data_IF_989218448927
#
_entry.id   IF_989218448927
#
_cell.length_a   1.000
_cell.length_b   1.000
_cell.length_c   1.000
_cell.angle_alpha   90.00
_cell.angle_beta   90.00
_cell.angle_gamma   90.00
#
_symmetry.space_group_name_H-M   'P 1'
#
loop_
_entity.id
_entity.type
_entity.pdbx_description
1 polymer ?
#
# COMPACT_ATOMS: atom_id res chain seq x y z
N UNK A 1 53.48 14.02 64.93
CA UNK A 1 52.73 14.62 65.78
C UNK A 1 52.01 15.49 64.72
N UNK A 2 51.45 14.57 63.95
CA UNK A 2 50.13 14.68 64.75
C UNK A 2 48.84 15.59 64.59
N UNK A 3 48.05 16.17 63.55
CA UNK A 3 47.01 16.09 63.81
C UNK A 3 45.91 16.56 63.11
N UNK A 4 45.31 15.46 62.34
CA UNK A 4 43.82 15.19 61.96
C UNK A 4 42.59 16.43 62.04
N UNK A 5 41.90 16.48 61.06
CA UNK A 5 40.38 16.57 60.40
C UNK A 5 39.57 16.78 60.04
N UNK A 6 39.14 15.66 58.92
CA UNK A 6 37.75 16.11 58.02
C UNK A 6 36.91 17.47 58.13
N UNK A 7 36.65 18.01 57.01
CA UNK A 7 34.97 18.20 56.86
C UNK A 7 34.68 18.72 55.71
N UNK A 8 33.27 17.31 55.12
CA UNK A 8 33.33 17.65 53.89
C UNK A 8 31.80 18.70 54.25
N UNK A 9 31.52 18.99 53.31
CA UNK A 9 29.79 19.58 52.69
C UNK A 9 29.31 18.52 51.67
N UNK A 10 27.96 17.67 51.63
CA UNK A 10 26.83 18.15 50.47
C UNK A 10 27.25 17.68 49.00
N UNK A 11 26.99 17.53 48.19
CA UNK A 11 26.55 17.52 47.18
C UNK A 11 25.18 17.25 47.16
N UNK A 12 24.37 18.44 46.47
CA UNK A 12 23.11 18.12 46.12
C UNK A 12 22.25 17.27 45.65
N UNK A 13 21.36 17.00 46.26
CA UNK A 13 20.24 15.58 45.50
C UNK A 13 19.66 16.16 44.02
N UNK A 14 20.37 16.18 43.23
CA UNK A 14 20.02 16.35 41.75
C UNK A 14 18.52 15.18 41.93
N UNK A 15 17.28 15.55 42.04
CA UNK A 15 15.77 15.45 41.65
C UNK A 15 16.30 14.76 40.57
N UNK A 16 15.97 13.35 40.06
CA UNK A 16 15.43 12.63 38.57
C UNK A 16 14.04 13.24 38.44
N UNK A 17 13.96 14.53 38.12
CA UNK A 17 12.01 14.59 37.51
C UNK A 17 11.74 13.78 36.68
N UNK A 18 10.97 12.88 37.11
CA UNK A 18 10.04 12.07 35.69
C UNK A 18 10.34 12.85 34.69
N UNK A 19 10.94 11.73 33.11
CA UNK A 19 10.54 12.51 32.13
C UNK A 19 8.93 12.00 31.91
N UNK A 20 8.08 12.93 31.62
CA UNK A 20 6.72 12.78 31.22
C UNK A 20 6.44 12.43 29.55
N UNK A 21 6.49 11.31 29.60
CA UNK A 21 6.45 10.18 28.40
C UNK A 21 5.28 11.39 27.70
N UNK A 22 5.46 12.54 27.07
CA UNK A 22 4.93 12.97 25.89
C UNK A 22 3.94 11.96 25.01
N UNK A 23 2.71 11.31 25.12
CA UNK A 23 2.12 10.49 23.77
C UNK A 23 2.29 11.97 22.56
N UNK A 24 3.27 11.38 21.39
CA UNK A 24 3.31 12.02 20.81
C UNK A 24 2.36 11.65 19.99
N UNK A 25 1.81 12.50 20.07
CA UNK A 25 0.44 12.79 19.11
C UNK A 25 1.03 12.59 17.46
N UNK A 26 1.06 12.04 16.94
CA UNK A 26 1.63 11.41 15.37
C UNK A 26 0.73 11.61 14.52
N UNK A 27 -0.49 12.46 14.82
CA UNK A 27 -1.25 12.78 13.53
C UNK A 27 -0.78 14.34 13.11
N UNK A 28 0.06 15.15 13.64
CA UNK A 28 0.66 16.53 13.43
C UNK A 28 1.42 16.66 12.37
N UNK A 29 0.94 16.73 11.40
CA UNK A 29 1.17 17.25 10.11
C UNK A 29 0.96 16.01 8.31
N UNK A 30 0.59 15.40 8.68
CA UNK A 30 1.02 14.67 7.19
C UNK A 30 -0.07 15.39 6.43
N UNK A 31 0.48 15.68 5.24
CA UNK A 31 -0.01 16.25 3.84
C UNK A 31 -0.55 14.72 3.05
N UNK A 32 -2.15 14.64 3.20
CA UNK A 32 -2.75 13.63 2.23
C UNK A 32 -3.01 14.57 0.96
N UNK A 33 -3.11 15.58 0.75
CA UNK A 33 -3.09 16.64 -0.75
C UNK A 33 -2.87 16.39 -1.46
N UNK A 34 -3.51 15.85 -2.96
CA UNK A 34 -2.96 15.65 -4.13
C UNK A 34 -3.94 14.50 -4.83
N UNK A 35 -3.15 14.00 -5.90
CA UNK A 35 -3.51 12.79 -6.69
C UNK A 35 -3.03 11.44 -5.97
N UNK A 36 -3.63 10.49 -6.01
CA UNK A 36 -3.20 9.23 -5.23
C UNK A 36 -4.39 8.05 -6.53
N UNK A 37 -3.48 6.82 -6.07
CA UNK A 37 -4.09 5.57 -7.12
C UNK A 37 -4.80 5.28 -6.27
N UNK A 38 -6.21 4.68 -6.32
CA UNK A 38 -7.22 4.09 -5.70
C UNK A 38 -7.79 2.55 -5.90
N UNK A 39 -7.85 1.57 -5.42
CA UNK A 39 -8.78 0.66 -5.71
C UNK A 39 -9.70 0.29 -4.78
N UNK A 40 -10.76 0.49 -4.98
CA UNK A 40 -12.31 -0.06 -4.01
C UNK A 40 -12.61 -1.55 -4.66
N UNK A 41 -12.68 -2.16 -3.56
CA UNK A 41 -13.04 -4.22 -3.39
C UNK A 41 -14.82 -3.52 -3.32
N UNK A 42 -15.52 -4.21 -3.91
CA UNK A 42 -15.43 -5.39 -5.05
C UNK A 42 -15.03 -5.08 -5.88
N UNK A 43 -14.93 -3.29 -6.38
CA UNK A 43 -14.54 -2.81 -7.79
C UNK A 43 -13.16 -3.10 -8.10
N UNK A 44 -12.57 -3.90 -8.69
CA UNK A 44 -10.95 -3.96 -8.44
C UNK A 44 -10.11 -3.42 -9.31
N UNK A 45 -10.15 -2.49 -9.88
CA UNK A 45 -9.64 -0.87 -11.16
C UNK A 45 -9.07 -0.43 -10.15
N UNK A 46 -8.13 -0.32 -10.12
CA UNK A 46 -7.04 1.18 -10.27
C UNK A 46 -7.46 2.11 -10.86
N UNK A 47 -7.82 3.11 -9.78
CA UNK A 47 -8.40 4.57 -10.53
C UNK A 47 -7.51 5.62 -10.07
N UNK A 48 -7.52 6.86 -10.60
CA UNK A 48 -7.32 7.98 -10.07
C UNK A 48 -8.07 8.51 -9.28
N UNK A 49 -7.87 9.01 -7.99
CA UNK A 49 -8.57 10.41 -7.53
C UNK A 49 -7.76 11.05 -6.79
N UNK A 50 -8.44 12.28 -5.92
CA UNK A 50 -7.62 13.70 -5.84
C UNK A 50 -8.11 13.74 -4.56
N UNK A 51 -7.51 13.81 -3.48
CA UNK A 51 -7.16 14.07 -2.27
C UNK A 51 -7.41 16.10 -1.81
N UNK A 52 -8.39 16.59 -1.42
CA UNK A 52 -8.32 17.51 -1.05
C UNK A 52 -8.49 17.80 0.71
N UNK A 53 -8.13 19.14 1.61
CA UNK A 53 -8.47 19.46 2.15
C UNK A 53 -9.55 20.50 2.56
N UNK A 54 -10.72 20.47 2.74
CA UNK A 54 -11.58 20.88 2.77
C UNK A 54 -12.35 21.11 4.30
N UNK A 55 -12.44 22.56 4.87
CA UNK A 55 -12.92 22.44 6.38
C UNK A 55 -12.00 21.72 7.43
N UNK A 56 -12.75 20.85 7.69
CA UNK A 56 -12.51 19.57 8.93
C UNK A 56 -12.20 18.19 8.65
N UNK A 57 -12.40 18.30 7.06
CA UNK A 57 -12.26 16.54 6.68
C UNK A 57 -11.54 16.45 5.51
N UNK A 58 -11.01 15.77 5.01
CA UNK A 58 -10.42 15.25 3.48
C UNK A 58 -11.49 14.43 2.85
N UNK A 59 -11.22 15.19 1.48
CA UNK A 59 -12.36 14.76 0.37
C UNK A 59 -11.63 13.97 -0.21
N UNK A 60 -11.77 12.90 -1.02
CA UNK A 60 -11.66 11.82 -2.31
C UNK A 60 -12.05 12.64 -3.07
N UNK A 61 -11.74 12.82 -4.18
CA UNK A 61 -12.74 13.09 -5.42
C UNK A 61 -12.62 11.87 -6.65
N UNK A 62 -13.21 11.96 -7.46
CA UNK A 62 -12.87 10.72 -8.59
C UNK A 62 -12.08 11.17 -9.64
N UNK A 63 -11.03 11.33 -10.27
CA UNK A 63 -10.57 12.07 -11.49
C UNK A 63 -11.18 10.96 -12.35
N UNK A 64 -11.28 9.62 -12.58
CA UNK A 64 -11.52 9.17 -13.69
C UNK A 64 -12.21 8.01 -12.80
N UNK A 65 -14.22 8.58 -12.44
CA UNK A 65 -15.37 7.55 -11.75
C UNK A 65 -15.77 6.65 -13.03
N UNK A 66 -16.83 6.35 -12.50
CA UNK A 66 -17.30 4.90 -13.20
C UNK A 66 -19.03 5.03 -13.01
N UNK A 67 -19.25 3.91 -13.61
CA UNK A 67 -20.69 4.06 -14.03
C UNK A 67 -21.55 3.87 -12.61
N UNK A 68 -21.50 4.06 -11.46
CA UNK A 68 -21.79 4.17 -9.88
C UNK A 68 -21.27 5.05 -9.39
N UNK A 69 -19.96 5.57 -9.40
CA UNK A 69 -19.29 6.94 -8.94
C UNK A 69 -18.88 7.56 -10.20
N UNK A 70 -19.56 8.78 -10.67
CA UNK A 70 -18.70 9.31 -11.85
C UNK A 70 -17.49 10.22 -11.28
N UNK A 71 -17.25 10.79 -12.56
CA UNK A 71 -15.60 11.66 -12.57
C UNK A 71 -16.66 12.79 -11.75
N UNK A 72 -15.54 13.37 -11.00
CA UNK A 72 -15.92 14.87 -9.96
C UNK A 72 -16.90 14.92 -8.95
N UNK A 73 -17.09 13.36 -9.16
CA UNK A 73 -18.18 13.18 -7.22
C UNK A 73 -16.86 12.54 -6.20
N UNK A 74 -17.44 12.65 -4.74
CA UNK A 74 -16.78 12.36 -4.09
C UNK A 74 -16.98 10.78 -3.62
N UNK A 75 -15.57 9.64 -3.45
CA UNK A 75 -15.45 9.00 -3.36
C UNK A 75 -15.58 8.25 -2.12
N UNK A 76 -15.26 9.26 -1.17
CA UNK A 76 -14.33 9.25 -0.16
C UNK A 76 -14.51 10.45 0.57
N UNK A 77 -15.11 10.49 2.35
CA UNK A 77 -14.02 11.52 3.20
C UNK A 77 -13.71 11.19 4.10
N UNK A 78 -12.82 11.71 4.94
CA UNK A 78 -12.58 11.62 6.44
C UNK A 78 -12.14 12.75 7.29
N UNK A 79 -12.51 12.43 8.47
CA UNK A 79 -12.27 13.74 9.44
C UNK A 79 -10.24 13.86 9.55
N UNK A 80 -9.91 14.66 9.96
CA UNK A 80 -8.41 15.04 10.26
C UNK A 80 -7.59 14.61 11.14
N UNK A 81 -8.47 14.01 12.15
CA UNK A 81 -7.94 12.78 13.11
C UNK A 81 -7.67 11.13 12.51
N UNK A 82 -8.56 11.15 11.67
CA UNK A 82 -8.65 9.53 10.62
C UNK A 82 -9.46 8.87 11.83
N UNK A 83 -10.03 9.31 12.69
CA UNK A 83 -11.04 8.34 13.56
C UNK A 83 -12.48 7.94 12.48
N UNK A 84 -12.90 8.61 11.80
CA UNK A 84 -13.88 8.58 11.16
C UNK A 84 -14.03 8.24 9.09
N UNK A 85 -14.16 7.76 8.78
CA UNK A 85 -14.34 7.42 7.58
C UNK A 85 -15.66 7.22 6.75
N UNK A 86 -16.05 7.61 5.28
CA UNK A 86 -17.31 7.18 4.72
C UNK A 86 -16.88 7.36 2.86
N UNK A 87 -17.02 6.15 2.60
CA UNK A 87 -17.20 5.59 1.56
C UNK A 87 -18.11 6.24 0.80
N UNK A 88 -18.31 6.79 -0.65
CA UNK A 88 -19.65 6.76 -1.75
C UNK A 88 -20.26 5.76 -2.20
N UNK A 89 -21.19 5.06 -2.21
CA UNK A 89 -21.87 3.98 -3.07
C UNK A 89 -23.10 4.69 -4.01
N UNK A 90 -23.82 3.94 -5.18
CA UNK A 90 -24.84 4.51 -5.65
C UNK A 90 -25.44 2.79 -6.94
N UNK A 91 -26.20 3.28 -6.91
CA UNK A 91 -26.94 2.26 -7.72
C UNK A 91 -26.09 2.46 -9.51
N UNK A 92 -26.02 1.83 -10.67
CA UNK A 92 -25.79 1.91 -11.72
C UNK A 92 -26.37 3.45 -12.18
N UNK A 93 -25.67 4.35 -12.86
CA UNK A 93 -25.98 5.93 -13.20
C UNK A 93 -26.05 6.65 -11.86
N UNK A 94 -25.12 6.37 -11.18
CA UNK A 94 -25.16 7.59 -10.17
C UNK A 94 -26.39 7.40 -9.46
N UNK A 95 -27.56 6.29 -9.37
CA UNK A 95 -29.13 6.54 -8.95
C UNK A 95 -28.63 6.13 -7.23
N UNK A 96 -29.52 6.52 -6.34
CA UNK A 96 -29.69 7.00 -5.21
C UNK A 96 -28.21 6.72 -4.19
N UNK A 97 -27.60 8.13 -4.09
CA UNK A 97 -26.47 7.74 -3.41
C UNK A 97 -26.42 7.54 -2.34
N UNK A 98 -25.45 6.74 -1.54
CA UNK A 98 -25.17 6.85 0.12
C UNK A 98 -24.06 6.52 0.38
N UNK A 99 -23.74 6.83 1.70
CA UNK A 99 -22.75 6.82 2.73
C UNK A 99 -22.69 5.25 3.02
N UNK A 100 -21.35 4.54 3.09
CA UNK A 100 -21.38 3.50 3.88
C UNK A 100 -19.99 3.88 5.00
N UNK A 101 -20.67 3.45 6.14
CA UNK A 101 -19.36 4.06 7.08
C UNK A 101 -18.11 2.96 6.92
N UNK A 102 -16.87 3.51 7.28
CA UNK A 102 -15.52 2.91 7.33
C UNK A 102 -14.13 3.37 8.23
N UNK A 103 -13.70 2.42 8.76
CA UNK A 103 -12.23 2.52 9.65
C UNK A 103 -11.01 2.69 8.73
N UNK A 104 -10.47 3.67 8.99
CA UNK A 104 -8.78 3.41 8.12
C UNK A 104 -8.11 2.48 8.87
N UNK A 105 -7.19 1.72 8.34
CA UNK A 105 -6.19 1.22 9.26
C UNK A 105 -4.91 1.61 8.91
N UNK A 106 -5.15 2.14 7.57
CA UNK A 106 -3.45 2.69 7.64
C UNK A 106 -3.52 4.34 6.57
N UNK A 107 -2.64 5.18 7.44
CA UNK A 107 -2.77 6.76 7.38
C UNK A 107 -1.14 7.13 7.09
N UNK A 108 -0.72 7.22 5.88
CA UNK A 108 0.82 7.63 5.97
C UNK A 108 1.01 8.23 4.76
N UNK A 109 1.79 9.20 4.54
CA UNK A 109 2.27 9.76 3.35
C UNK A 109 2.17 9.24 1.70
N UNK A 110 2.02 7.95 1.61
CA UNK A 110 2.44 7.42 0.50
C UNK A 110 1.36 6.16 0.21
N UNK A 111 0.23 5.80 1.57
CA UNK A 111 -0.39 4.28 1.77
C UNK A 111 -2.02 5.03 2.49
N UNK A 112 -2.92 5.07 2.18
CA UNK A 112 -4.33 4.93 2.86
C UNK A 112 -4.60 3.20 2.65
N UNK A 113 -5.48 2.87 3.70
CA UNK A 113 -6.20 1.81 3.68
C UNK A 113 -6.70 1.68 4.57
N UNK A 114 -8.20 1.52 4.23
CA UNK A 114 -9.81 1.23 5.14
C UNK A 114 -10.87 0.57 4.73
N UNK A 115 -11.26 -0.27 5.93
CA UNK A 115 -12.38 -1.23 5.47
C UNK A 115 -13.89 -1.04 6.13
N UNK A 116 -15.03 -1.01 5.47
CA UNK A 116 -15.73 -1.28 5.97
C UNK A 116 -17.18 -2.17 5.61
N UNK A 117 -18.47 -2.10 6.07
CA UNK A 117 -18.98 -2.92 5.50
C UNK A 117 -19.25 -3.39 3.86
N UNK A 118 -18.86 -4.24 3.13
CA UNK A 118 -18.84 -4.04 1.87
C UNK A 118 -17.55 -3.00 0.78
N UNK A 119 -17.22 -2.39 1.55
CA UNK A 119 -16.29 -1.32 1.02
C UNK A 119 -14.55 -1.61 1.43
N UNK A 120 -14.12 -1.68 0.34
CA UNK A 120 -12.33 -1.88 1.22
C UNK A 120 -11.23 -1.17 0.12
N UNK A 121 -10.73 -0.36 0.77
CA UNK A 121 -10.11 1.19 0.05
C UNK A 121 -8.80 1.10 0.30
N UNK A 122 -7.78 0.99 -1.10
CA UNK A 122 -6.37 0.93 -0.30
C UNK A 122 -6.20 1.96 -1.44
N UNK A 123 -5.52 2.97 -1.64
CA UNK A 123 -4.69 4.25 -2.27
C UNK A 123 -3.47 4.20 -2.16
N UNK A 124 -2.40 4.09 -2.88
CA UNK A 124 -1.28 4.59 -2.36
C UNK A 124 -0.71 5.86 -3.45
N UNK A 125 0.69 5.97 -3.60
CA UNK A 125 1.14 6.80 -4.45
C UNK A 125 2.75 6.63 -4.07
N UNK A 126 3.28 7.35 -5.14
CA UNK A 126 4.89 6.92 -5.37
C UNK A 126 5.01 8.59 -5.27
N UNK A 127 6.03 8.36 -3.94
CA UNK A 127 6.75 10.05 -3.71
C UNK A 127 8.14 10.14 -4.99
N UNK A 128 8.41 11.26 -5.15
CA UNK A 128 9.37 11.23 -6.07
C UNK A 128 11.20 10.88 -5.36
N UNK A 129 11.26 10.39 -4.10
CA UNK A 129 11.98 10.11 -3.69
C UNK A 129 11.93 8.44 -3.18
N UNK A 130 10.55 8.09 -3.38
CA UNK A 130 10.94 7.11 -3.15
C UNK A 130 11.78 5.47 -3.84
N UNK A 131 12.30 4.98 -3.27
CA UNK A 131 13.02 3.89 -3.69
C UNK A 131 12.61 3.00 -4.24
N UNK A 132 11.18 2.83 -4.22
CA UNK A 132 10.33 1.40 -4.69
C UNK A 132 8.89 1.88 -4.97
N UNK A 133 8.66 1.15 -6.24
CA UNK A 133 7.19 1.59 -6.61
C UNK A 133 6.30 0.35 -6.32
N UNK A 134 5.23 1.06 -5.70
CA UNK A 134 4.02 0.42 -5.10
C UNK A 134 3.54 -0.54 -6.34
N UNK A 135 3.62 -2.04 -5.75
CA UNK A 135 2.51 -2.56 -7.16
C UNK A 135 1.92 -4.03 -7.06
N UNK A 136 1.59 -3.79 -5.47
CA UNK A 136 0.62 -5.13 -5.18
C UNK A 136 -0.07 -4.19 -3.95
N UNK A 137 -1.21 -4.29 -4.15
CA UNK A 137 -2.06 -3.95 -3.52
C UNK A 137 -3.48 -4.82 -2.85
N UNK A 138 -3.83 -6.09 -3.36
CA UNK A 138 -4.53 -7.09 -2.90
C UNK A 138 -3.97 -8.10 -3.72
N UNK A 139 -3.72 -9.81 -2.74
CA UNK A 139 -3.55 -10.67 -3.24
C UNK A 139 -4.11 -11.47 -4.18
N UNK A 140 -5.40 -11.05 -4.78
CA UNK A 140 -6.33 -11.36 -5.38
C UNK A 140 -5.58 -10.60 -7.26
N UNK A 141 -5.33 -9.58 -6.84
CA UNK A 141 -4.90 -8.93 -8.12
C UNK A 141 -4.19 -9.72 -9.05
N UNK A 142 -5.16 -9.78 -10.65
CA UNK A 142 -4.59 -9.97 -11.69
C UNK A 142 -5.02 -9.31 -12.90
N UNK A 143 -4.15 -9.53 -14.05
CA UNK A 143 -4.79 -9.05 -15.17
C UNK A 143 -6.44 -9.66 -15.21
N UNK A 144 -7.23 -8.40 -16.23
CA UNK A 144 -8.70 -8.76 -16.54
C UNK A 144 -8.47 -10.04 -17.92
N UNK A 145 -9.28 -10.22 -17.88
CA UNK A 145 -9.54 -11.47 -18.83
C UNK A 145 -9.04 -10.78 -20.45
N UNK A 146 -8.57 -11.20 -21.45
CA UNK A 146 -7.51 -10.47 -22.75
C UNK A 146 -6.50 -9.31 -22.13
N UNK A 147 -6.43 -9.13 -20.62
CA UNK A 147 -5.93 -8.14 -20.33
C UNK A 147 -4.15 -8.43 -21.11
N UNK A 148 -3.57 -9.77 -21.42
CA UNK A 148 -2.67 -10.38 -21.86
C UNK A 148 -1.90 -9.58 -22.89
N UNK A 149 -2.90 -9.79 -24.05
CA UNK A 149 -2.89 -9.40 -25.65
C UNK A 149 -2.68 -7.76 -25.37
N UNK A 150 -3.09 -6.98 -24.52
CA UNK A 150 -2.89 -5.46 -24.94
C UNK A 150 -1.63 -5.34 -24.08
N UNK A 151 -1.21 -6.00 -23.05
CA UNK A 151 -0.03 -6.09 -22.28
C UNK A 151 1.17 -6.29 -22.83
N UNK A 152 0.98 -6.93 -24.40
CA UNK A 152 1.89 -7.88 -25.00
C UNK A 152 2.41 -6.64 -25.94
N UNK A 153 1.29 -6.26 -26.28
CA UNK A 153 1.15 -4.77 -27.44
C UNK A 153 1.68 -3.70 -27.24
N UNK A 154 1.37 -3.48 -25.71
CA UNK A 154 1.97 -2.28 -25.08
C UNK A 154 3.26 -1.79 -24.77
N UNK A 155 3.77 -2.67 -23.84
CA UNK A 155 5.05 -2.85 -23.70
C UNK A 155 6.28 -2.77 -24.13
N UNK A 156 6.25 -3.29 -25.44
CA UNK A 156 7.67 -2.28 -26.52
C UNK A 156 7.36 -0.92 -26.50
N UNK A 157 6.21 -0.28 -26.25
CA UNK A 157 6.11 1.11 -26.90
C UNK A 157 6.26 1.76 -25.64
N UNK A 158 6.25 1.17 -24.36
CA UNK A 158 6.27 1.77 -23.22
C UNK A 158 7.42 1.59 -21.91
N UNK A 159 8.54 0.35 -22.86
CA UNK A 159 9.14 -0.05 -22.13
C UNK A 159 10.42 1.05 -21.79
N UNK A 160 10.81 1.89 -22.87
CA UNK A 160 11.88 2.78 -22.05
C UNK A 160 11.14 3.80 -21.70
N UNK A 161 9.76 3.94 -21.71
CA UNK A 161 9.26 4.92 -20.80
C UNK A 161 9.15 4.63 -19.65
N UNK A 162 9.00 3.64 -19.22
CA UNK A 162 8.09 2.88 -17.75
C UNK A 162 9.05 2.65 -17.26
N UNK A 163 10.43 2.28 -17.55
CA UNK A 163 11.52 1.72 -17.07
C UNK A 163 12.83 1.75 -17.52
N UNK A 164 13.69 2.05 -16.71
CA UNK A 164 15.02 2.43 -16.43
C UNK A 164 15.78 1.34 -15.81
N UNK A 165 16.40 0.96 -17.12
CA UNK A 165 17.51 -0.26 -17.39
C UNK A 165 19.13 -0.46 -17.56
N UNK A 166 19.74 -1.27 -16.05
CA UNK A 166 21.24 -1.50 -16.76
C UNK A 166 21.52 -2.96 -17.05
N UNK A 167 21.76 -3.03 -18.26
CA UNK A 167 21.57 -4.71 -18.46
C UNK A 167 20.36 -4.72 -19.29
N UNK A 168 20.24 -6.42 -18.33
CA UNK A 168 18.62 -6.95 -18.35
C UNK A 168 17.84 -6.90 -16.93
N UNK A 169 18.64 -6.02 -16.26
CA UNK A 169 18.13 -5.46 -14.29
C UNK A 169 17.56 -4.27 -14.17
N UNK A 170 16.31 -4.10 -14.54
CA UNK A 170 15.48 -3.11 -14.65
C UNK A 170 14.64 -2.65 -13.16
N UNK A 171 14.05 -1.30 -13.33
CA UNK A 171 13.39 -0.46 -12.46
C UNK A 171 12.23 0.63 -12.91
N UNK A 172 11.62 0.48 -12.21
CA UNK A 172 10.31 1.08 -12.42
C UNK A 172 11.01 2.71 -11.92
N UNK A 173 10.43 3.21 -13.47
CA UNK A 173 11.09 4.91 -12.70
C UNK A 173 9.74 5.40 -12.17
N UNK A 174 10.09 6.34 -10.86
CA UNK A 174 9.27 6.95 -10.51
C UNK A 174 8.52 7.92 -11.25
N UNK A 175 7.27 8.82 -10.95
CA UNK A 175 7.12 10.06 -11.68
C UNK A 175 6.97 11.17 -10.94
N UNK A 176 7.16 11.89 -11.32
CA UNK A 176 6.66 13.73 -10.57
C UNK A 176 5.22 13.97 -9.92
N UNK A 177 5.14 14.52 -9.35
CA UNK A 177 3.39 14.50 -9.04
C UNK A 177 2.96 15.71 -10.46
N UNK A 178 1.63 14.83 -10.30
CA UNK A 178 0.40 15.16 -11.70
C UNK A 178 0.97 14.38 -12.89
N UNK A 179 1.62 13.36 -12.66
CA UNK A 179 1.75 12.41 -13.66
C UNK A 179 1.53 10.84 -13.03
N UNK A 180 0.45 10.95 -12.21
CA UNK A 180 -0.21 9.46 -11.62
C UNK A 180 -0.22 8.62 -12.89
N UNK A 181 -1.34 9.25 -13.65
CA UNK A 181 -1.63 8.53 -15.18
C UNK A 181 -0.64 7.60 -15.83
N UNK A 182 0.21 7.99 -15.77
CA UNK A 182 1.93 7.62 -16.80
C UNK A 182 2.11 6.66 -15.66
N UNK A 183 2.46 6.71 -13.95
CA UNK A 183 2.79 5.62 -12.98
C UNK A 183 1.39 4.73 -13.45
N UNK A 184 0.09 5.18 -13.01
CA UNK A 184 -0.71 3.90 -13.64
C UNK A 184 -0.54 3.02 -14.53
N UNK A 185 -0.45 3.62 -15.99
CA UNK A 185 -0.03 2.83 -16.96
C UNK A 185 0.97 1.19 -16.84
N UNK A 186 2.09 2.37 -16.45
CA UNK A 186 3.08 1.64 -16.51
C UNK A 186 2.86 0.51 -15.50
N UNK A 187 2.48 0.71 -14.15
CA UNK A 187 2.11 -0.34 -13.23
C UNK A 187 1.29 -1.27 -13.90
N UNK A 188 0.49 -1.00 -14.25
CA UNK A 188 -0.65 -1.75 -15.11
C UNK A 188 0.13 -2.13 -16.29
N UNK A 189 1.09 -2.09 -16.88
CA UNK A 189 2.19 -3.07 -17.75
C UNK A 189 2.66 -3.85 -17.38
N UNK A 190 3.34 -3.81 -16.07
CA UNK A 190 4.95 -4.15 -15.73
C UNK A 190 4.55 -4.53 -14.34
N UNK A 191 3.60 -4.37 -13.62
CA UNK A 191 3.60 -5.14 -12.08
C UNK A 191 2.45 -5.87 -12.16
N UNK A 192 1.33 -6.11 -13.18
CA UNK A 192 0.23 -7.44 -12.94
C UNK A 192 0.48 -8.42 -13.16
N UNK A 193 0.20 -9.30 -12.50
CA UNK A 193 0.08 -10.75 -12.85
C UNK A 193 -0.76 -11.21 -13.30
N UNK A 194 -0.03 -11.97 -14.28
CA UNK A 194 -1.35 -12.72 -15.25
C UNK A 194 -2.22 -13.96 -14.24
N UNK A 195 -1.55 -14.38 -13.22
CA UNK A 195 -2.31 -15.22 -12.37
C UNK A 195 -2.07 -15.29 -10.74
N UNK A 196 -2.96 -15.31 -10.65
CA UNK A 196 -2.62 -14.95 -9.08
C UNK A 196 -3.88 -16.15 -8.29
N UNK A 197 -3.22 -16.63 -7.23
CA UNK A 197 -4.51 -17.83 -6.67
C UNK A 197 -4.47 -17.30 -5.41
N UNK A 198 -5.52 -16.60 -5.48
CA UNK A 198 -6.70 -16.32 -4.21
C UNK A 198 -7.09 -17.13 -3.47
N UNK A 199 -6.16 -17.65 -2.04
CA UNK A 199 -6.62 -18.30 -1.35
C UNK A 199 -7.00 -17.22 0.25
N UNK A 200 -8.51 -17.56 0.53
CA UNK A 200 -8.51 -16.86 2.22
C UNK A 200 -7.78 -17.81 2.93
N UNK A 201 -7.95 -17.45 3.92
CA UNK A 201 -6.65 -17.84 5.03
C UNK A 201 -7.61 -17.78 6.34
N UNK A 202 -7.38 -19.51 7.17
CA UNK A 202 -7.31 -19.56 8.14
C UNK A 202 -6.71 -19.83 8.84
N UNK A 203 -6.83 -19.75 10.38
CA UNK A 203 -5.68 -19.60 11.46
C UNK A 203 -4.63 -20.48 11.29
N UNK A 204 -5.30 -22.22 10.99
CA UNK A 204 -4.84 -23.40 10.66
C UNK A 204 -3.93 -23.35 9.95
N UNK A 205 -3.87 -22.10 8.35
CA UNK A 205 -3.10 -21.37 7.64
C UNK A 205 -1.81 -21.01 7.82
N UNK A 206 -1.96 -20.12 8.91
CA UNK A 206 -1.09 -19.35 9.54
C UNK A 206 -0.12 -20.04 10.94
N UNK A 207 0.03 -21.03 11.42
CA UNK A 207 0.43 -22.28 12.51
C UNK A 207 -0.71 -21.96 13.64
N UNK A 208 -2.00 -21.54 13.29
CA UNK A 208 -2.91 -21.43 14.56
C UNK A 208 -2.77 -20.05 15.50
N UNK A 209 -2.55 -18.56 14.19
CA UNK A 209 -2.45 -18.08 15.14
C UNK A 209 -3.92 -17.37 15.88
N UNK A 210 -4.89 -18.17 15.97
CA UNK A 210 -5.94 -17.20 16.34
C UNK A 210 -7.07 -16.43 15.58
N UNK A 211 -7.88 -15.74 15.69
CA UNK A 211 -8.38 -14.75 15.53
C UNK A 211 -7.43 -13.33 15.14
N UNK A 212 -7.97 -12.47 14.01
CA UNK A 212 -7.60 -11.02 14.29
C UNK A 212 -6.91 -10.39 12.95
N UNK A 213 -6.93 -9.70 13.06
CA UNK A 213 -5.96 -8.29 11.53
C UNK A 213 -4.76 -8.83 11.63
N UNK A 214 -3.78 -8.88 10.42
CA UNK A 214 -2.40 -8.62 10.08
C UNK A 214 -2.16 -7.48 8.99
N UNK A 215 -1.38 -6.83 8.95
CA UNK A 215 -1.01 -6.21 8.11
C UNK A 215 0.60 -6.33 7.50
N UNK A 216 1.16 -6.25 6.36
CA UNK A 216 2.60 -6.43 6.14
C UNK A 216 2.70 -5.42 4.94
N UNK A 217 4.05 -4.89 5.03
CA UNK A 217 4.75 -4.47 4.06
C UNK A 217 5.68 -4.81 3.99
N UNK A 218 6.23 -4.54 2.33
CA UNK A 218 7.65 -5.66 1.91
C UNK A 218 8.17 -5.23 0.65
N UNK A 219 9.05 -5.48 0.33
CA UNK A 219 10.06 -4.97 -0.94
C UNK A 219 10.08 -6.65 -1.38
N UNK A 220 10.32 -6.54 -2.72
CA UNK A 220 10.59 -7.36 -3.82
C UNK A 220 11.08 -7.27 -5.39
N UNK A 221 11.37 -8.43 -6.07
CA UNK A 221 11.25 -8.16 -6.95
C UNK A 221 10.55 -9.23 -8.67
N UNK A 222 10.42 -8.65 -9.25
CA UNK A 222 9.88 -9.91 -10.52
C UNK A 222 10.85 -10.17 -11.40
N UNK A 223 11.21 -11.70 -11.95
CA UNK A 223 12.06 -12.50 -11.99
C UNK A 223 12.01 -12.39 -13.60
N UNK A 224 13.05 -12.53 -14.25
CA UNK A 224 13.02 -13.19 -15.74
C UNK A 224 12.27 -14.48 -16.07
N UNK A 225 11.72 -15.02 -14.89
CA UNK A 225 10.49 -16.31 -15.12
C UNK A 225 9.38 -15.65 -14.88
N UNK A 226 9.44 -14.09 -14.57
CA UNK A 226 7.80 -13.89 -14.14
C UNK A 226 7.54 -14.65 -12.84
N UNK A 227 8.29 -14.46 -12.01
CA UNK A 227 8.38 -15.20 -10.56
C UNK A 227 8.42 -13.92 -9.70
N UNK A 228 7.75 -13.93 -8.35
CA UNK A 228 7.99 -12.88 -7.92
C UNK A 228 8.79 -13.26 -6.25
N UNK A 229 10.34 -12.75 -6.64
CA UNK A 229 11.30 -12.94 -5.58
C UNK A 229 12.00 -12.10 -4.81
N UNK A 230 12.92 -12.67 -3.30
CA UNK A 230 13.52 -11.73 -2.83
C UNK A 230 12.80 -10.77 -1.80
N UNK A 231 11.56 -11.45 -1.66
CA UNK A 231 10.61 -10.63 -0.61
C UNK A 231 11.78 -10.17 0.86
N UNK A 232 11.11 -9.27 1.22
CA UNK A 232 12.40 -8.44 2.62
C UNK A 232 10.25 -7.72 3.07
N UNK A 233 10.59 -8.09 4.00
CA UNK A 233 9.47 -7.45 5.44
C UNK A 233 10.27 -6.24 5.73
N UNK A 234 9.58 -5.28 5.78
CA UNK A 234 9.57 -3.68 5.49
C UNK A 234 9.12 -3.48 7.42
N UNK A 235 7.63 -3.74 7.11
CA UNK A 235 7.22 -3.85 8.80
C UNK A 235 6.05 -4.35 8.41
N UNK A 236 5.47 -4.95 9.97
CA UNK A 236 4.06 -5.63 10.13
C UNK A 236 3.86 -5.06 11.32
N UNK A 237 2.57 -5.89 11.60
CA UNK A 237 1.59 -5.46 12.50
C UNK A 237 0.87 -6.12 12.67
N UNK A 238 -0.17 -6.70 13.50
CA UNK A 238 -1.13 -7.05 14.39
C UNK A 238 -0.88 -9.08 14.87
N UNK A 239 -1.89 -9.71 14.57
CA UNK A 239 -1.42 -11.12 15.08
C UNK A 239 -0.78 -12.09 14.41
N UNK A 240 -0.44 -12.04 13.52
CA UNK A 240 0.95 -12.46 12.69
C UNK A 240 1.74 -12.16 13.65
N UNK A 241 3.02 -13.43 13.97
CA UNK A 241 4.54 -12.97 14.57
C UNK A 241 5.43 -12.52 12.85
N UNK A 242 6.75 -11.87 13.26
CA UNK A 242 7.46 -12.18 12.08
C UNK A 242 7.55 -13.29 11.05
N UNK A 243 7.86 -14.34 11.69
CA UNK A 243 7.97 -15.58 10.73
C UNK A 243 6.74 -15.69 10.32
N UNK A 244 5.50 -15.77 10.95
CA UNK A 244 4.18 -16.14 10.11
C UNK A 244 4.05 -15.09 8.77
N UNK A 245 4.30 -13.90 9.45
CA UNK A 245 3.52 -13.02 8.41
C UNK A 245 4.85 -13.06 7.23
N UNK A 246 5.78 -13.47 7.65
CA UNK A 246 7.15 -13.43 6.34
C UNK A 246 6.58 -14.88 5.55
N UNK A 247 6.29 -15.44 6.14
CA UNK A 247 6.20 -17.21 5.25
C UNK A 247 4.85 -17.06 4.61
N UNK A 248 4.30 -16.63 5.22
CA UNK A 248 2.52 -16.11 4.66
C UNK A 248 2.77 -15.26 3.11
N UNK A 249 3.32 -14.13 3.66
CA UNK A 249 3.46 -13.15 2.54
C UNK A 249 4.01 -13.72 1.06
N UNK A 250 5.24 -14.29 1.86
CA UNK A 250 6.46 -15.43 0.43
C UNK A 250 4.95 -16.67 -0.51
N UNK A 251 4.01 -16.92 0.58
CA UNK A 251 3.51 -18.09 -0.26
C UNK A 251 2.33 -17.21 -1.04
N UNK A 252 2.11 -16.23 -0.81
CA UNK A 252 1.25 -15.60 -0.99
C UNK A 252 1.76 -15.18 -2.83
N UNK A 253 2.75 -14.52 -2.74
CA UNK A 253 3.81 -14.22 -3.78
C UNK A 253 4.30 -15.04 -4.61
N UNK A 254 4.02 -16.38 -4.25
CA UNK A 254 4.68 -17.37 -5.06
C UNK A 254 3.74 -17.78 -6.14
N UNK A 255 2.53 -17.92 -5.46
CA UNK A 255 1.35 -17.61 -6.43
C UNK A 255 1.37 -16.81 -7.59
N UNK A 256 1.73 -15.87 -7.47
CA UNK A 256 1.99 -14.60 -8.76
C UNK A 256 2.63 -15.19 -9.60
N UNK A 257 2.56 -15.16 -10.73
CA UNK A 257 3.01 -15.15 -12.10
C UNK A 257 2.56 -13.96 -12.81
N UNK A 258 3.99 -13.55 -13.52
CA UNK A 258 3.47 -12.37 -14.07
C UNK A 258 4.00 -12.97 -15.26
N UNK A 259 3.89 -11.87 -17.03
CA UNK A 259 4.51 -12.44 -18.34
C UNK A 259 5.52 -12.31 -18.05
N UNK A 260 6.71 -12.85 -18.24
CA UNK A 260 8.44 -12.28 -18.63
C UNK A 260 7.87 -11.40 -19.48
N UNK A 261 8.70 -10.16 -19.31
CA UNK A 261 9.23 -9.16 -20.25
C UNK A 261 10.09 -9.14 -21.33
N UNK A 262 9.82 -9.44 -22.04
CA UNK A 262 10.84 -10.20 -23.47
C UNK A 262 10.97 -8.53 -24.03
N UNK A 263 12.11 -8.33 -24.47
CA UNK A 263 12.00 -7.04 -25.29
C UNK A 263 13.85 -7.78 -26.31
N UNK A 264 13.85 -8.33 -28.00
CA UNK A 264 14.57 -7.76 -28.79
C UNK A 264 14.93 -9.28 -28.62
N UNK A 265 14.70 -9.86 -28.15
CA UNK A 265 15.04 -11.92 -28.14
C UNK A 265 15.97 -11.48 -26.09
N UNK A 266 15.61 -10.35 -25.00
CA UNK A 266 16.34 -10.67 -24.05
C UNK A 266 15.12 -10.48 -23.49
N UNK A 267 15.56 -11.15 -21.85
CA UNK A 267 14.70 -11.23 -20.79
C UNK A 267 15.08 -10.62 -19.61
N UNK A 268 13.91 -9.56 -19.02
CA UNK A 268 14.33 -8.61 -17.50
C UNK A 268 13.74 -8.85 -17.12
N UNK A 269 14.17 -8.34 -15.91
CA UNK A 269 13.83 -8.64 -14.02
C UNK A 269 13.67 -6.97 -14.34
N UNK A 270 12.75 -7.09 -13.21
CA UNK A 270 12.08 -5.28 -12.20
C UNK A 270 11.89 -6.07 -11.07
N UNK A 271 13.42 -4.58 -10.09
CA UNK A 271 14.34 -5.04 -8.45
C UNK A 271 13.40 -4.11 -7.78
N UNK A 272 12.68 -2.93 -8.13
CA UNK A 272 12.81 -1.68 -7.21
C UNK A 272 10.74 -1.73 -6.84
N UNK A 273 10.44 -3.39 -6.00
CA UNK A 273 9.27 -3.54 -5.83
C UNK A 273 9.13 -3.40 -4.54
N UNK A 274 7.55 -2.54 -4.46
CA UNK A 274 6.95 -2.46 -2.91
C UNK A 274 5.61 -3.20 -3.30
N UNK A 275 4.96 -3.47 -1.96
CA UNK A 275 4.02 -3.94 -1.47
C UNK A 275 3.26 -3.94 -0.49
N UNK A 276 1.78 -4.41 -0.45
CA UNK A 276 1.26 -3.86 1.32
C UNK A 276 0.06 -4.94 1.29
N UNK A 277 -0.02 -6.07 2.23
CA UNK A 277 -1.25 -7.22 2.51
C UNK A 277 -1.54 -6.92 3.67
N UNK A 278 -2.96 -7.16 3.76
CA UNK A 278 -3.50 -7.31 4.67
C UNK A 278 -4.73 -8.41 5.02
N UNK A 279 -4.92 -8.96 5.92
CA UNK A 279 -5.86 -9.84 6.33
C UNK A 279 -6.10 -9.83 7.36
N UNK A 280 -7.74 -10.49 7.35
CA UNK A 280 -8.73 -10.75 8.89
C UNK A 280 -8.24 -12.31 8.43
N UNK A 281 -7.98 -12.67 9.51
CA UNK A 281 -7.64 -14.46 10.28
C UNK A 281 -8.90 -14.16 11.18
N UNK A 282 -9.69 -15.63 10.73
CA UNK A 282 -10.45 -15.86 11.86
C UNK A 282 -10.27 -17.49 11.95
N UNK A 283 -10.30 -17.94 13.43
CA UNK A 283 -10.27 -18.97 13.98
C UNK A 283 -11.79 -19.97 13.73
N UNK A 284 -11.52 -20.80 12.85
CA UNK A 284 -12.97 -21.68 12.86
C UNK A 284 -13.48 -22.42 13.90
#
# INVERSE_FOLDING_TARGET
MEFMKKLLPLISLLLVTSAWAEDINTAQDLNLEGKWIATYVPISYEEIVDISKQGNEYIVTKVRGDQYVPSGEISMKADLNFQNCKGQGASKGFKNPYWIDCRLEVVSEDLIAGFGDGLYVVAYRDLPEATHSFCVTDWKEKLPENGLETILNMRPKAFKHCLACEGTSCKMKNWPEGREAESLICKKLFCKPTRAIGKAINSEDVLNVGSGASEVHFTYRISKKGTAENLVLTSFSGAMNKKQARTFSRNILASFQYEPIEMDGEIYEVNNLRGWLYWNIYDM
#
